data_IF_540712074827
#
_entry.id   IF_540712074827
#
_cell.length_a   1.000
_cell.length_b   1.000
_cell.length_c   1.000
_cell.angle_alpha   90.00
_cell.angle_beta   90.00
_cell.angle_gamma   90.00
#
_symmetry.space_group_name_H-M   'P 1'
#
loop_
_entity.id
_entity.type
_entity.pdbx_description
1 polymer ?
#
# COMPACT_ATOMS: atom_id res chain seq x y z
N UNK A 1 34.84 -42.87 -3.80
CA UNK A 1 35.26 -44.41 -3.69
C UNK A 1 34.85 -45.04 -2.65
N UNK A 2 33.57 -45.92 -2.43
CA UNK A 2 33.42 -47.22 -1.85
C UNK A 2 33.18 -46.87 -0.28
N UNK A 3 31.90 -47.07 0.35
CA UNK A 3 31.72 -48.60 0.18
C UNK A 3 29.95 -48.86 0.54
N UNK A 4 29.09 -49.76 0.47
CA UNK A 4 28.01 -50.84 0.68
C UNK A 4 27.59 -50.22 2.48
N UNK A 5 26.32 -50.48 2.22
CA UNK A 5 25.83 -51.56 3.29
C UNK A 5 24.15 -51.84 2.69
N UNK A 6 24.35 -52.77 2.39
CA UNK A 6 22.99 -53.49 2.22
C UNK A 6 22.09 -53.67 3.85
N UNK A 7 20.76 -54.20 3.59
CA UNK A 7 20.92 -55.15 4.71
C UNK A 7 18.32 -54.92 4.87
N UNK A 8 18.41 -55.94 4.21
CA UNK A 8 17.07 -56.57 4.77
C UNK A 8 15.84 -56.28 4.24
N UNK A 9 15.00 -57.22 3.63
CA UNK A 9 13.63 -57.40 4.11
C UNK A 9 12.88 -57.62 5.07
N UNK A 10 11.90 -57.06 5.61
CA UNK A 10 10.90 -57.84 5.73
C UNK A 10 9.19 -57.61 5.44
N UNK A 11 8.67 -58.30 4.92
CA UNK A 11 7.63 -58.88 4.00
C UNK A 11 6.54 -58.61 5.34
N UNK A 12 5.73 -58.09 5.63
CA UNK A 12 4.50 -58.01 6.64
C UNK A 12 3.16 -58.00 5.50
N UNK A 13 2.91 -59.49 5.29
CA UNK A 13 1.31 -59.48 5.13
C UNK A 13 0.38 -59.37 5.61
N UNK A 14 -0.70 -58.51 5.89
CA UNK A 14 -1.73 -57.78 6.50
C UNK A 14 -3.03 -58.35 5.67
N UNK A 15 -3.75 -58.87 6.33
CA UNK A 15 -5.02 -59.87 6.09
C UNK A 15 -6.00 -58.35 5.85
N UNK A 16 -6.40 -58.55 4.65
CA UNK A 16 -7.35 -57.31 4.24
C UNK A 16 -9.04 -58.15 5.21
N UNK A 17 -9.23 -57.23 5.97
CA UNK A 17 -10.84 -57.31 6.60
C UNK A 17 -11.43 -55.71 5.72
N UNK A 18 -12.78 -56.25 4.94
CA UNK A 18 -13.30 -55.57 4.36
C UNK A 18 -14.70 -55.65 5.59
N UNK A 19 -14.51 -55.01 6.02
CA UNK A 19 -15.64 -53.71 6.34
C UNK A 19 -16.71 -53.05 5.96
N UNK A 20 -18.06 -53.52 5.68
CA UNK A 20 -18.64 -52.64 4.97
C UNK A 20 -19.21 -51.47 6.18
N UNK A 21 -18.02 -50.56 6.68
CA UNK A 21 -18.65 -49.20 7.37
C UNK A 21 -19.30 -48.11 6.27
N UNK A 22 -20.44 -48.21 6.67
CA UNK A 22 -21.21 -47.47 5.77
C UNK A 22 -21.01 -46.09 5.88
N UNK A 23 -20.48 -45.59 4.91
CA UNK A 23 -20.04 -43.92 4.51
C UNK A 23 -20.94 -43.04 4.48
N UNK A 24 -21.44 -42.83 5.96
CA UNK A 24 -22.19 -41.18 5.77
C UNK A 24 -21.25 -40.51 5.53
N UNK A 25 -21.85 -40.19 4.42
CA UNK A 25 -21.14 -38.98 3.74
C UNK A 25 -21.04 -37.75 4.68
N UNK A 26 -20.16 -37.21 5.39
CA UNK A 26 -19.83 -35.99 5.58
C UNK A 26 -19.73 -35.03 4.93
N UNK A 27 -20.75 -34.76 4.80
CA UNK A 27 -21.22 -33.26 3.84
C UNK A 27 -20.13 -32.43 4.32
N UNK A 28 -18.80 -31.69 3.96
CA UNK A 28 -17.63 -30.75 4.71
C UNK A 28 -18.86 -30.04 4.92
N UNK A 29 -18.91 -29.58 6.21
CA UNK A 29 -19.65 -28.17 6.90
C UNK A 29 -19.13 -27.07 5.64
N UNK A 30 -19.27 -26.27 4.61
CA UNK A 30 -18.77 -25.00 4.46
C UNK A 30 -18.73 -23.91 5.35
N UNK A 31 -17.54 -24.04 6.35
CA UNK A 31 -17.38 -23.11 7.63
C UNK A 31 -17.96 -21.78 6.96
N UNK A 32 -18.93 -21.06 7.16
CA UNK A 32 -19.56 -19.94 7.02
C UNK A 32 -18.49 -18.89 6.60
N UNK A 33 -17.80 -18.20 5.49
CA UNK A 33 -16.79 -17.32 5.32
C UNK A 33 -17.34 -16.14 6.45
N UNK A 34 -16.36 -15.72 7.46
CA UNK A 34 -16.62 -14.81 8.07
C UNK A 34 -17.00 -13.20 7.26
N UNK A 35 -17.89 -12.66 7.70
CA UNK A 35 -18.08 -11.49 7.42
C UNK A 35 -17.24 -10.72 7.01
N UNK A 36 -17.07 -10.03 5.88
CA UNK A 36 -15.72 -8.34 6.13
C UNK A 36 -15.49 -7.92 7.56
N UNK A 37 -14.71 -7.47 7.59
CA UNK A 37 -14.98 -5.96 8.67
C UNK A 37 -15.25 -4.75 8.37
N UNK A 38 -16.12 -3.76 8.38
CA UNK A 38 -16.67 -2.83 7.81
C UNK A 38 -15.76 -1.67 8.98
N UNK A 39 -15.32 -0.83 8.04
CA UNK A 39 -14.38 0.69 8.88
C UNK A 39 -15.22 1.67 8.15
N UNK A 40 -15.98 2.65 9.28
CA UNK A 40 -16.95 3.93 8.66
C UNK A 40 -16.43 5.38 9.56
N UNK A 41 -16.62 6.48 8.73
CA UNK A 41 -15.77 7.56 10.00
C UNK A 41 -15.89 8.60 8.61
N UNK A 42 -15.73 9.39 9.50
CA UNK A 42 -14.93 10.64 8.56
C UNK A 42 -13.62 11.02 8.56
N UNK A 43 -13.30 11.52 7.66
CA UNK A 43 -12.10 11.75 7.25
C UNK A 43 -11.55 13.06 7.56
N UNK A 44 -10.31 13.58 8.48
CA UNK A 44 -9.77 15.17 8.70
C UNK A 44 -9.11 15.21 8.25
N UNK A 45 -8.17 16.04 7.56
CA UNK A 45 -6.80 16.94 7.25
C UNK A 45 -6.84 17.78 8.47
N UNK A 46 -5.37 17.76 8.76
CA UNK A 46 -4.48 18.49 9.94
C UNK A 46 -4.62 19.71 9.36
N UNK A 47 -5.45 20.55 8.79
CA UNK A 47 -5.32 22.20 8.14
C UNK A 47 -4.76 22.01 6.77
N UNK A 48 -5.52 21.60 5.86
CA UNK A 48 -5.03 22.14 4.18
C UNK A 48 -6.33 21.44 3.39
N UNK A 49 -5.86 21.55 2.23
CA UNK A 49 -6.24 21.42 0.86
C UNK A 49 -6.39 19.50 0.70
N UNK A 50 -7.52 18.80 0.52
CA UNK A 50 -8.06 17.95 0.61
C UNK A 50 -7.65 17.11 -0.74
N UNK A 51 -6.41 15.71 -1.02
CA UNK A 51 -6.06 15.50 -1.94
C UNK A 51 -7.27 14.94 -3.02
N UNK A 52 -7.26 15.84 -3.85
CA UNK A 52 -7.90 15.69 -5.49
C UNK A 52 -9.51 16.64 -5.03
N UNK A 53 -9.21 18.05 -5.56
CA UNK A 53 -10.30 18.94 -5.06
C UNK A 53 -11.36 19.10 -6.38
N UNK A 54 -11.46 17.11 -7.02
CA UNK A 54 -12.73 17.08 -7.57
C UNK A 54 -12.20 15.84 -8.03
N UNK A 55 -11.61 15.02 -7.89
CA UNK A 55 -11.47 13.36 -8.07
C UNK A 55 -12.05 12.61 -7.14
N UNK A 56 -12.72 11.40 -7.19
CA UNK A 56 -12.77 10.47 -6.58
C UNK A 56 -11.48 10.59 -5.30
N UNK A 57 -11.20 10.51 -4.44
CA UNK A 57 -10.45 10.20 -3.88
C UNK A 57 -10.51 8.74 -3.04
N UNK A 58 -9.89 7.69 -2.91
CA UNK A 58 -9.60 6.39 -3.31
C UNK A 58 -9.07 5.57 -1.61
N UNK A 59 -10.12 5.56 -0.79
CA UNK A 59 -10.06 4.96 1.00
C UNK A 59 -9.01 3.80 0.49
N UNK A 60 -7.50 2.94 0.98
CA UNK A 60 -7.27 1.86 0.70
C UNK A 60 -7.14 1.26 2.89
N UNK A 61 -7.45 0.14 2.99
CA UNK A 61 -7.06 -0.83 4.25
C UNK A 61 -5.90 -1.87 3.74
N UNK A 62 -5.48 -1.83 4.90
CA UNK A 62 -3.78 -2.72 4.60
C UNK A 62 -4.11 -3.59 5.75
N UNK A 63 -3.21 -4.54 5.99
CA UNK A 63 -2.84 -5.10 7.03
C UNK A 63 -1.19 -4.91 7.75
N UNK A 64 -1.24 -5.47 8.93
CA UNK A 64 0.55 -4.91 9.27
C UNK A 64 1.46 -5.53 8.70
N UNK A 65 1.06 -6.73 7.67
CA UNK A 65 1.86 -7.11 6.14
C UNK A 65 2.27 -6.03 5.13
N UNK A 66 1.13 -5.01 5.27
CA UNK A 66 0.97 -4.34 3.95
C UNK A 66 0.11 -5.12 3.07
N UNK A 67 -0.55 -5.98 2.96
CA UNK A 67 -1.36 -6.59 1.92
C UNK A 67 -2.78 -5.58 2.27
N UNK A 68 -3.17 -5.49 0.90
CA UNK A 68 -4.16 -4.81 0.42
C UNK A 68 -5.43 -5.45 0.65
N UNK A 69 -6.15 -5.14 1.65
CA UNK A 69 -7.61 -5.82 2.47
C UNK A 69 -8.90 -5.30 2.09
N UNK A 70 -8.78 -3.72 1.34
CA UNK A 70 -10.40 -3.59 1.35
C UNK A 70 -9.53 -1.99 0.84
N UNK A 71 -10.71 -1.47 -0.33
CA UNK A 71 -10.72 -0.50 -1.54
C UNK A 71 -12.27 -0.06 -1.67
N UNK A 72 -12.29 1.25 -1.14
CA UNK A 72 -13.13 2.49 -1.28
C UNK A 72 -13.20 3.26 -2.00
N UNK A 73 -14.14 4.02 -2.68
CA UNK A 73 -13.81 5.12 -2.82
C UNK A 73 -14.60 6.30 -1.79
N UNK A 74 -14.29 6.89 -1.33
CA UNK A 74 -15.03 8.30 -0.61
C UNK A 74 -15.43 9.55 -1.11
N UNK A 75 -16.80 9.21 -0.72
CA UNK A 75 -18.07 10.69 -0.52
C UNK A 75 -18.24 11.59 0.47
N UNK A 76 -17.29 13.19 -0.27
CA UNK A 76 -17.14 13.80 1.01
C UNK A 76 -16.35 13.61 1.99
N UNK A 77 -16.60 14.13 3.12
CA UNK A 77 -15.40 13.83 4.15
C UNK A 77 -16.48 12.47 4.74
N UNK A 78 -16.71 11.93 4.62
CA UNK A 78 -17.14 10.63 4.78
C UNK A 78 -16.97 9.34 4.12
N UNK A 79 -15.90 8.19 4.98
CA UNK A 79 -15.53 7.17 4.44
C UNK A 79 -16.40 5.65 4.68
N UNK A 80 -16.20 4.75 4.00
CA UNK A 80 -16.92 3.24 4.41
C UNK A 80 -16.02 2.35 3.41
N UNK A 81 -15.32 1.08 4.01
CA UNK A 81 -14.16 0.48 3.31
C UNK A 81 -14.42 -0.85 3.97
N UNK A 82 -14.82 -2.07 3.20
CA UNK A 82 -15.20 -3.19 3.90
C UNK A 82 -13.74 -4.62 4.14
N UNK A 83 -13.16 -4.60 4.64
CA UNK A 83 -11.50 -5.27 4.76
C UNK A 83 -12.18 -6.69 5.01
N UNK A 84 -11.35 -7.55 3.90
CA UNK A 84 -11.43 -8.47 3.91
C UNK A 84 -10.65 -9.53 4.99
N UNK A 85 -10.83 -10.84 5.42
CA UNK A 85 -10.13 -11.36 6.74
C UNK A 85 -9.02 -12.41 5.75
N UNK A 86 -8.34 -12.73 6.85
CA UNK A 86 -7.27 -13.47 6.46
C UNK A 86 -7.76 -14.81 5.74
N UNK A 87 -9.09 -15.44 5.83
CA UNK A 87 -9.78 -16.53 5.21
C UNK A 87 -10.23 -16.54 3.92
N UNK A 88 -10.94 -15.31 3.69
CA UNK A 88 -11.41 -14.54 2.54
C UNK A 88 -10.10 -14.46 1.64
N UNK A 89 -8.89 -14.21 1.84
CA UNK A 89 -7.62 -13.38 1.27
C UNK A 89 -6.60 -13.85 2.52
N UNK A 90 -5.57 -14.07 2.05
CA UNK A 90 -4.12 -14.60 2.34
C UNK A 90 -3.62 -13.49 2.66
N UNK A 91 -3.12 -12.79 3.58
CA UNK A 91 -2.40 -11.85 3.58
C UNK A 91 -2.95 -10.78 4.84
N UNK A 92 -4.36 -10.77 4.98
CA UNK A 92 -5.38 -9.83 5.39
C UNK A 92 -5.55 -10.21 6.73
N UNK A 93 -5.96 -9.45 7.68
CA UNK A 93 -6.07 -9.36 8.94
C UNK A 93 -7.04 -10.05 9.36
N UNK A 94 -6.70 -10.97 10.94
CA UNK A 94 -7.86 -11.66 11.61
C UNK A 94 -7.98 -10.97 12.53
N UNK A 95 -9.25 -11.90 13.36
CA UNK A 95 -9.79 -11.04 15.03
C UNK A 95 -9.12 -10.06 15.66
N UNK A 96 -9.01 -9.45 15.69
CA UNK A 96 -8.20 -8.37 16.61
C UNK A 96 -6.50 -7.83 15.99
N UNK A 97 -6.77 -8.29 14.83
CA UNK A 97 -5.44 -7.41 14.30
C UNK A 97 -5.57 -6.14 13.90
N UNK A 98 -4.74 -5.50 13.83
CA UNK A 98 -4.24 -3.78 13.17
C UNK A 98 -4.80 -3.66 11.80
N UNK A 99 -5.69 -2.75 11.29
CA UNK A 99 -6.13 -2.43 9.94
C UNK A 99 -5.94 -1.03 10.03
N UNK A 100 -4.32 -0.36 8.62
CA UNK A 100 -4.53 0.62 8.64
C UNK A 100 -4.95 0.92 7.10
N UNK A 101 -4.96 2.28 7.44
CA UNK A 101 -5.87 3.21 6.50
C UNK A 101 -4.85 3.96 6.07
N UNK A 102 -5.01 4.02 4.18
CA UNK A 102 -4.30 5.09 2.88
C UNK A 102 -5.52 5.62 2.81
N UNK A 103 -4.89 6.85 2.54
CA UNK A 103 -5.77 7.92 1.28
C UNK A 103 -4.54 8.49 -0.08
N UNK A 104 -5.21 7.96 -0.88
CA UNK A 104 -3.60 8.39 -2.15
C UNK A 104 -2.32 7.45 -1.53
N UNK A 105 -1.77 8.43 -1.24
CA UNK A 105 -0.29 8.36 -0.69
C UNK A 105 0.15 8.97 0.83
N UNK A 106 -1.22 8.85 1.76
CA UNK A 106 -1.16 9.58 2.96
C UNK A 106 -1.91 8.36 4.23
N UNK A 107 -0.79 8.10 4.79
CA UNK A 107 -1.35 7.09 5.80
C UNK A 107 -2.47 8.33 6.95
N UNK A 108 -3.26 7.20 7.67
CA UNK A 108 -4.10 8.14 8.55
C UNK A 108 -3.06 7.70 9.95
N UNK A 109 -3.11 8.31 10.68
CA UNK A 109 -2.84 8.28 11.93
C UNK A 109 -3.34 7.23 13.01
N UNK A 110 -4.46 7.01 12.68
CA UNK A 110 -5.37 6.21 13.74
C UNK A 110 -5.38 4.69 12.71
N UNK A 111 -5.41 3.79 13.45
CA UNK A 111 -5.79 2.01 13.06
C UNK A 111 -6.80 1.38 13.75
N UNK A 112 -7.50 0.80 13.05
CA UNK A 112 -8.93 -0.24 13.55
C UNK A 112 -8.12 -1.30 13.85
N UNK A 113 -9.16 -2.17 14.67
CA UNK A 113 -8.88 -3.31 14.87
C UNK A 113 -9.82 -3.99 14.08
N UNK A 114 -9.35 -5.42 13.02
CA UNK A 114 -10.05 -5.59 12.61
C UNK A 114 -11.28 -6.95 13.30
N UNK A 115 -12.48 -6.98 13.12
CA UNK A 115 -13.66 -7.34 13.77
C UNK A 115 -14.85 -7.91 12.77
N UNK A 116 -15.11 -9.18 13.44
CA UNK A 116 -16.04 -9.35 12.19
C UNK A 116 -18.09 -9.40 12.26
N UNK A 117 -18.45 -9.11 10.93
CA UNK A 117 -20.06 -9.00 11.43
C UNK A 117 -19.97 -7.34 11.40
N UNK A 118 -19.67 -6.57 12.18
CA UNK A 118 -20.07 -5.34 12.92
C UNK A 118 -19.35 -4.00 12.36
N UNK A 119 -20.09 -2.87 11.79
CA UNK A 119 -19.42 -1.77 11.26
C UNK A 119 -18.58 -0.96 12.59
N UNK A 120 -17.43 -0.90 12.51
CA UNK A 120 -16.40 -0.10 13.09
C UNK A 120 -16.38 1.60 12.84
N UNK A 121 -17.39 2.29 13.96
CA UNK A 121 -16.76 3.66 13.82
C UNK A 121 -15.41 3.96 13.61
N UNK A 122 -14.78 4.40 12.85
CA UNK A 122 -13.24 5.37 13.33
C UNK A 122 -13.09 6.38 12.40
N UNK A 123 -12.78 7.56 13.05
CA UNK A 123 -12.92 8.97 12.28
C UNK A 123 -10.98 8.92 11.87
N UNK A 124 -10.57 9.07 10.30
CA UNK A 124 -9.38 8.81 10.15
C UNK A 124 -8.57 10.41 10.19
N UNK A 125 -7.41 11.10 10.26
CA UNK A 125 -7.05 11.68 10.42
C UNK A 125 -5.57 11.76 9.43
N UNK A 126 -5.70 12.75 8.47
CA UNK A 126 -4.52 12.68 7.73
C UNK A 126 -3.51 13.60 7.85
N UNK A 127 -2.34 13.84 7.43
CA UNK A 127 -1.48 15.00 7.58
C UNK A 127 -1.80 16.04 6.75
N UNK A 128 -1.41 17.12 6.75
CA UNK A 128 -1.54 18.41 6.15
C UNK A 128 -0.83 18.17 5.13
N UNK A 129 -1.53 18.78 3.51
CA UNK A 129 -0.75 19.02 2.18
C UNK A 129 -0.02 20.08 2.18
N UNK A 130 0.99 20.44 2.15
CA UNK A 130 1.69 21.73 1.40
C UNK A 130 1.55 21.87 0.34
N UNK A 131 1.58 22.48 -0.75
CA UNK A 131 1.20 22.38 -2.22
C UNK A 131 1.99 23.89 -2.55
N UNK A 132 3.33 23.25 -3.68
CA UNK A 132 4.54 24.26 -4.21
C UNK A 132 4.24 24.15 -5.33
N UNK A 133 4.26 25.07 -6.24
CA UNK A 133 4.13 25.18 -7.71
C UNK A 133 5.56 25.43 -8.28
N UNK A 134 6.08 24.10 -9.11
CA UNK A 134 7.43 24.50 -9.91
C UNK A 134 6.95 25.00 -11.14
N UNK A 135 7.98 25.79 -11.71
CA UNK A 135 8.24 25.97 -12.57
C UNK A 135 8.24 25.37 -14.32
N UNK A 136 8.26 25.52 -15.36
CA UNK A 136 8.60 24.43 -16.31
C UNK A 136 10.58 24.79 -16.41
N UNK A 137 10.86 23.56 -16.57
CA UNK A 137 13.28 23.33 -16.26
C UNK A 137 12.99 22.68 -14.95
N UNK A 138 13.77 22.76 -14.54
CA UNK A 138 14.44 22.36 -13.63
C UNK A 138 14.56 23.12 -12.15
N UNK A 139 14.35 22.55 -10.72
CA UNK A 139 14.19 23.16 -9.77
C UNK A 139 14.94 22.33 -8.60
N UNK A 140 15.01 22.83 -7.42
CA UNK A 140 15.33 22.14 -6.54
C UNK A 140 14.15 22.09 -5.56
N UNK A 141 13.39 21.04 -4.68
CA UNK A 141 12.62 21.00 -4.20
C UNK A 141 13.05 19.90 -2.69
N UNK A 142 12.75 20.19 -1.54
CA UNK A 142 12.62 19.29 -0.54
C UNK A 142 11.52 18.42 -0.41
N UNK A 143 11.96 16.68 -0.22
CA UNK A 143 10.57 15.93 0.02
C UNK A 143 10.02 15.62 1.67
N UNK A 144 8.98 15.96 1.58
CA UNK A 144 8.44 15.71 2.81
C UNK A 144 7.79 14.24 3.43
N UNK A 145 7.54 13.59 2.35
CA UNK A 145 7.30 12.10 2.40
C UNK A 145 8.07 11.46 3.22
N UNK A 146 7.34 10.73 4.02
CA UNK A 146 8.19 9.26 5.22
C UNK A 146 9.27 8.76 4.23
N UNK A 147 10.45 8.14 5.12
CA UNK A 147 11.60 7.33 4.80
C UNK A 147 11.03 6.02 4.14
N UNK A 148 11.54 5.78 2.41
CA UNK A 148 11.67 5.06 1.97
C UNK A 148 9.96 4.85 0.96
N UNK A 149 9.90 6.42 0.98
CA UNK A 149 8.75 5.97 -0.35
C UNK A 149 9.23 6.06 -1.49
N UNK A 150 8.21 5.23 -2.20
CA UNK A 150 8.51 4.96 -3.60
C UNK A 150 8.69 6.30 -4.61
N UNK A 151 9.26 6.00 -5.58
CA UNK A 151 9.35 7.15 -6.22
C UNK A 151 8.00 7.56 -7.07
N UNK A 152 7.73 6.91 -7.79
CA UNK A 152 5.73 6.59 -8.42
C UNK A 152 4.84 7.75 -7.38
N UNK A 153 5.14 7.39 -5.92
CA UNK A 153 4.33 8.30 -4.94
C UNK A 153 4.16 9.29 -5.55
N UNK A 154 6.16 9.98 -5.60
CA UNK A 154 6.09 11.25 -5.37
C UNK A 154 5.64 11.82 -6.39
N UNK A 155 5.56 10.85 -8.34
CA UNK A 155 4.74 11.35 -9.23
C UNK A 155 3.56 11.08 -9.04
N UNK A 156 2.62 10.81 -8.72
CA UNK A 156 1.40 10.47 -8.57
C UNK A 156 0.76 12.15 -7.66
N UNK A 157 1.53 12.94 -6.52
CA UNK A 157 1.65 14.06 -6.34
C UNK A 157 2.02 15.24 -7.55
N UNK A 158 2.62 15.16 -8.01
CA UNK A 158 2.61 15.71 -9.30
C UNK A 158 1.75 16.03 -10.40
N UNK A 159 1.43 17.18 -10.06
CA UNK A 159 -0.09 17.25 -10.83
C UNK A 159 0.32 18.57 -11.87
N UNK A 160 0.41 18.22 -13.30
CA UNK A 160 0.06 19.49 -14.46
C UNK A 160 -0.57 20.33 -14.36
N UNK A 161 -0.40 21.52 -14.30
CA UNK A 161 -1.34 23.02 -14.52
C UNK A 161 -1.47 23.25 -15.73
N UNK A 162 -1.01 22.74 -16.63
CA UNK A 162 -1.07 23.07 -18.07
C UNK A 162 -1.41 21.63 -18.98
N UNK A 163 -2.01 21.44 -20.04
CA UNK A 163 -2.21 20.99 -20.76
C UNK A 163 -0.53 20.14 -21.48
N UNK A 164 -0.47 18.98 -21.25
CA UNK A 164 1.12 18.53 -21.86
C UNK A 164 2.24 18.80 -21.01
N UNK A 165 1.99 19.41 -19.87
CA UNK A 165 3.10 19.78 -18.50
C UNK A 165 3.23 18.11 -18.57
N UNK A 166 4.69 17.55 -18.36
CA UNK A 166 5.02 15.96 -17.91
C UNK A 166 6.42 16.40 -17.10
N UNK A 167 6.71 15.42 -16.63
CA UNK A 167 7.63 15.02 -15.15
C UNK A 167 8.83 14.55 -16.46
N UNK A 168 10.19 15.35 -17.07
CA UNK A 168 10.99 15.00 -17.65
C UNK A 168 11.86 14.09 -16.75
N UNK A 169 11.98 14.29 -15.69
CA UNK A 169 13.14 13.43 -14.81
C UNK A 169 13.10 13.97 -13.24
N UNK A 170 13.60 13.08 -12.17
CA UNK A 170 13.82 13.39 -10.88
C UNK A 170 15.22 13.19 -10.36
N UNK A 171 16.23 14.00 -9.94
CA UNK A 171 17.04 13.46 -9.76
C UNK A 171 17.74 13.59 -7.63
N UNK A 172 18.45 12.69 -7.35
CA UNK A 172 18.91 12.89 -6.58
C UNK A 172 20.50 12.54 -5.99
N UNK A 173 20.89 13.07 -5.49
CA UNK A 173 22.37 12.74 -5.13
C UNK A 173 22.58 12.05 -3.34
N UNK A 174 23.08 10.64 -3.92
CA UNK A 174 23.57 9.93 -2.88
C UNK A 174 24.56 10.18 -2.47
N UNK A 175 25.00 11.23 -1.19
CA UNK A 175 26.05 11.49 -1.05
C UNK A 175 26.76 9.96 -0.44
N UNK A 176 26.20 8.65 0.63
CA UNK A 176 26.97 8.47 0.82
C UNK A 176 27.46 7.19 0.00
N UNK A 177 27.20 7.04 -1.55
CA UNK A 177 27.62 6.56 -2.85
C UNK A 177 28.10 7.51 -3.62
N UNK A 178 28.47 8.78 -3.49
CA UNK A 178 28.68 9.37 -4.44
C UNK A 178 28.06 9.69 -5.44
N UNK A 179 27.14 9.12 -5.42
CA UNK A 179 26.88 9.16 -7.25
C UNK A 179 25.33 9.66 -7.34
N UNK A 180 24.88 10.39 -8.34
CA UNK A 180 23.06 10.80 -8.62
C UNK A 180 23.11 9.71 -8.92
N UNK A 181 21.30 9.49 -8.46
CA UNK A 181 19.98 8.63 -9.05
C UNK A 181 19.32 8.89 -9.51
N UNK A 182 18.66 8.73 -10.92
CA UNK A 182 17.35 9.39 -11.81
C UNK A 182 16.38 8.52 -11.61
N UNK A 183 15.62 8.87 -11.87
CA UNK A 183 14.03 8.70 -12.48
C UNK A 183 13.33 9.38 -13.61
N UNK A 184 13.13 8.63 -14.51
CA UNK A 184 12.72 8.98 -15.91
C UNK A 184 11.25 8.26 -16.59
N UNK A 185 10.08 8.72 -16.54
CA UNK A 185 9.07 8.08 -16.51
C UNK A 185 8.90 7.51 -18.22
N UNK A 186 9.44 8.26 -18.68
CA UNK A 186 9.51 7.65 -20.49
C UNK A 186 10.64 6.84 -20.42
N UNK A 187 12.18 6.90 -19.86
CA UNK A 187 13.12 6.75 -19.97
C UNK A 187 13.37 4.87 -19.88
N UNK A 188 13.99 4.04 -20.22
CA UNK A 188 14.54 3.10 -20.12
C UNK A 188 15.09 2.96 -19.03
N UNK A 189 14.70 1.36 -18.48
CA UNK A 189 14.48 0.88 -16.80
C UNK A 189 15.95 1.31 -16.46
N UNK A 190 17.07 0.79 -17.32
CA UNK A 190 18.42 0.84 -16.60
C UNK A 190 18.75 2.10 -16.35
N UNK A 191 18.07 3.48 -16.66
CA UNK A 191 18.60 4.64 -16.31
C UNK A 191 17.63 5.12 -15.22
N UNK A 192 16.44 4.36 -14.60
CA UNK A 192 15.71 4.89 -13.22
C UNK A 192 16.47 4.20 -12.07
N UNK A 193 17.38 4.27 -11.52
CA UNK A 193 18.28 4.35 -10.68
C UNK A 193 17.46 4.98 -8.71
N UNK A 194 16.70 5.52 -9.21
CA UNK A 194 16.35 6.12 -7.98
C UNK A 194 14.94 5.23 -7.57
N UNK A 195 14.47 4.52 -6.79
CA UNK A 195 13.72 3.91 -6.50
C UNK A 195 12.97 4.18 -5.33
N UNK A 196 13.41 5.42 -4.09
CA UNK A 196 12.99 5.24 -3.15
C UNK A 196 13.55 6.52 -2.67
N UNK A 197 12.95 7.42 -1.99
CA UNK A 197 13.22 8.84 -1.23
C UNK A 197 12.78 9.10 -0.05
N UNK A 198 13.85 9.52 1.10
CA UNK A 198 13.38 9.91 2.61
C UNK A 198 12.94 11.26 3.05
N UNK A 199 12.31 11.27 3.91
CA UNK A 199 12.01 12.82 4.46
C UNK A 199 13.29 13.69 4.71
N UNK A 200 13.15 14.72 3.87
CA UNK A 200 13.91 15.69 3.87
C UNK A 200 14.85 15.25 2.98
N UNK A 201 14.85 14.68 2.04
CA UNK A 201 15.94 14.26 0.82
C UNK A 201 15.49 15.46 -0.25
N UNK A 202 16.62 16.22 -0.52
CA UNK A 202 16.78 17.26 -1.07
C UNK A 202 16.73 16.57 -3.26
N UNK A 203 15.83 16.93 -3.87
CA UNK A 203 15.55 16.32 -5.27
C UNK A 203 15.33 17.29 -6.37
N UNK A 204 15.77 17.35 -6.98
CA UNK A 204 16.07 17.63 -8.43
C UNK A 204 14.75 17.59 -9.14
N UNK A 205 13.99 18.09 -9.23
CA UNK A 205 12.43 17.62 -10.30
C UNK A 205 12.70 18.54 -11.52
N UNK A 206 12.38 18.06 -12.76
CA UNK A 206 12.39 18.45 -14.09
C UNK A 206 11.18 18.28 -14.27
N UNK A 207 10.33 19.52 -14.75
CA UNK A 207 9.31 19.33 -15.58
C UNK A 207 9.00 20.18 -16.88
N UNK A 208 8.48 19.94 -18.04
CA UNK A 208 8.19 20.68 -19.09
C UNK A 208 7.40 21.45 -18.81
N UNK A 209 6.29 21.56 -18.67
CA UNK A 209 5.34 23.21 -18.23
C UNK A 209 5.35 22.89 -16.68
N UNK A 210 4.40 23.93 -16.24
CA UNK A 210 4.25 24.25 -15.06
C UNK A 210 3.59 22.91 -13.90
N UNK A 211 3.85 22.91 -12.82
CA UNK A 211 3.19 21.71 -12.22
C UNK A 211 3.17 21.96 -11.23
N UNK A 212 2.36 21.07 -10.12
CA UNK A 212 2.13 21.28 -8.68
C UNK A 212 2.43 19.86 -7.80
N UNK A 213 3.48 20.31 -6.75
CA UNK A 213 3.88 19.14 -6.15
C UNK A 213 3.11 19.64 -4.35
N UNK A 214 2.31 18.29 -4.51
CA UNK A 214 1.76 17.90 -3.36
C UNK A 214 2.69 17.28 -2.02
N UNK A 215 2.97 17.48 -1.40
CA UNK A 215 3.58 16.93 0.23
C UNK A 215 3.03 17.08 1.69
N UNK A 216 3.39 15.96 2.04
CA UNK A 216 3.11 16.02 3.67
C UNK A 216 3.60 17.68 3.98
N UNK A 217 3.04 18.56 5.19
CA UNK A 217 3.59 19.15 5.43
C UNK A 217 4.46 18.80 6.69
N UNK A 218 5.67 19.53 6.74
CA UNK A 218 6.29 19.98 8.16
C UNK A 218 5.32 20.27 9.04
N UNK A 219 5.24 18.93 9.87
CA UNK A 219 4.40 20.19 11.30
C UNK A 219 5.48 20.26 12.01
N UNK A 220 5.06 21.76 12.37
CA UNK A 220 6.06 21.93 13.82
C UNK A 220 6.20 21.31 14.82
#
# INVERSE_FOLDING_TARGET
>A
MRPHALTVLAAFTLVASAALAGRVAVVPSVAAQPLPARFTGKIQFVAGTKPGNGSSSTIEAYSQTLALCGKETVRGDVYGVNVDSSSARPGCPMNGQPVYFKLGDYWARERGQWSPGFPIALDLTFPKLTTETIPAGCGVYVLTFSNGTAIETVLANLQPLEPGSTVAAIWFWNAPKAQWQGYFPDGPASLNTLKTVNRLDTVWICVTGPTQLSRPSLSP
#
